data_IF_624460879013
#
_entry.id   IF_624460879013
#
_cell.length_a   1.000
_cell.length_b   1.000
_cell.length_c   1.000
_cell.angle_alpha   90.00
_cell.angle_beta   90.00
_cell.angle_gamma   90.00
#
_symmetry.space_group_name_H-M   'P 1'
#
loop_
_entity.id
_entity.type
_entity.pdbx_description
1 polymer ?
#
# COMPACT_ATOMS: atom_id res chain seq x y z
N UNK A 1 5.09 -7.69 -17.06
CA UNK A 1 3.82 -6.84 -17.03
C UNK A 1 4.14 -5.36 -16.93
N UNK A 2 4.41 -5.24 -15.96
CA UNK A 2 4.30 -3.80 -14.67
C UNK A 2 5.07 -3.00 -15.34
N UNK A 3 6.31 -2.93 -16.09
CA UNK A 3 7.39 -1.87 -17.35
C UNK A 3 6.21 -1.84 -18.04
N UNK A 4 5.72 -2.64 -18.78
CA UNK A 4 4.54 -1.96 -19.75
C UNK A 4 3.94 -1.45 -19.88
N UNK A 5 2.94 -1.83 -18.61
CA UNK A 5 1.94 -0.82 -18.10
C UNK A 5 2.29 0.45 -17.56
N UNK A 6 3.57 0.96 -17.01
CA UNK A 6 3.99 2.09 -16.49
C UNK A 6 4.63 2.62 -17.65
N UNK A 7 5.15 2.27 -18.61
CA UNK A 7 5.69 3.28 -19.80
C UNK A 7 4.48 3.41 -21.01
N UNK A 8 3.02 2.39 -20.83
CA UNK A 8 1.89 3.32 -21.25
C UNK A 8 1.38 4.18 -20.58
N UNK A 9 1.71 4.45 -19.35
CA UNK A 9 1.53 5.43 -18.61
C UNK A 9 1.73 7.07 -19.06
N UNK A 10 0.51 8.14 -19.38
CA UNK A 10 1.02 9.34 -19.15
C UNK A 10 2.28 9.88 -18.05
N UNK A 11 2.83 11.03 -18.71
CA UNK A 11 3.97 11.71 -17.61
C UNK A 11 3.84 11.82 -16.54
N UNK A 12 2.07 12.89 -16.52
CA UNK A 12 1.71 13.00 -15.15
C UNK A 12 2.24 11.80 -14.40
N UNK A 13 0.93 10.62 -14.91
CA UNK A 13 0.87 9.54 -14.00
C UNK A 13 2.43 8.67 -13.82
N UNK A 14 3.15 8.79 -14.28
CA UNK A 14 4.80 8.24 -14.28
C UNK A 14 5.43 8.92 -13.37
N UNK A 15 5.88 10.54 -13.06
CA UNK A 15 6.00 10.88 -12.07
C UNK A 15 4.93 11.00 -10.91
N UNK A 16 3.97 10.85 -10.93
CA UNK A 16 3.21 10.29 -9.72
C UNK A 16 3.24 9.34 -9.21
N UNK A 17 3.57 8.09 -9.98
CA UNK A 17 3.59 6.84 -9.71
C UNK A 17 5.15 7.17 -8.80
N UNK A 18 6.54 7.67 -9.69
CA UNK A 18 7.82 7.67 -9.12
C UNK A 18 7.78 8.81 -7.50
N UNK A 19 6.69 9.38 -7.23
CA UNK A 19 6.65 10.18 -5.87
C UNK A 19 6.56 8.91 -4.67
N UNK A 20 6.06 7.54 -4.92
CA UNK A 20 5.98 6.79 -4.05
C UNK A 20 7.21 5.96 -3.74
N UNK A 21 7.22 5.39 -2.42
CA UNK A 21 8.54 4.79 -1.66
C UNK A 21 8.94 3.78 -2.47
N UNK A 22 10.12 3.32 -2.73
CA UNK A 22 10.39 1.84 -3.69
C UNK A 22 11.17 0.83 -2.40
N UNK A 23 10.74 0.69 -1.96
CA UNK A 23 11.70 -0.46 -0.89
C UNK A 23 12.62 -1.45 -2.19
N UNK A 24 14.11 -1.04 -1.60
CA UNK A 24 15.20 -1.75 -3.13
C UNK A 24 15.37 -3.37 -2.48
N UNK A 25 15.02 -3.53 -1.37
CA UNK A 25 14.91 -4.86 -0.68
C UNK A 25 14.13 -5.76 -1.31
N UNK A 26 12.92 -5.03 -2.47
CA UNK A 26 11.73 -6.07 -3.16
C UNK A 26 12.45 -6.15 -4.85
N UNK A 27 12.94 -4.98 -4.89
CA UNK A 27 13.74 -5.51 -6.38
C UNK A 27 14.86 -4.33 -6.32
N UNK A 28 15.80 -4.54 -7.44
CA UNK A 28 16.89 -3.83 -8.12
C UNK A 28 16.61 -2.20 -8.81
N UNK A 29 15.02 -2.97 -9.92
CA UNK A 29 14.52 -2.04 -10.84
C UNK A 29 13.50 -0.93 -9.49
N UNK A 30 13.92 0.17 -9.74
CA UNK A 30 13.03 1.59 -9.11
C UNK A 30 11.35 1.18 -8.99
N UNK A 31 11.10 1.09 -10.49
CA UNK A 31 9.65 0.74 -10.76
C UNK A 31 9.02 -0.64 -10.56
N UNK A 32 9.95 -1.64 -10.22
CA UNK A 32 8.95 -2.45 -9.75
C UNK A 32 9.34 -2.96 -8.51
N UNK A 33 10.22 -2.20 -7.20
CA UNK A 33 10.10 -1.68 -5.84
C UNK A 33 9.10 -1.25 -5.68
N UNK A 34 8.77 0.37 -6.14
CA UNK A 34 7.84 0.78 -6.02
C UNK A 34 6.13 0.36 -6.19
N UNK A 35 5.99 -0.90 -7.47
CA UNK A 35 5.31 -1.25 -7.48
C UNK A 35 4.52 -2.32 -6.28
N UNK A 36 6.01 -3.32 -5.97
CA UNK A 36 5.93 -4.10 -4.80
C UNK A 36 5.41 -3.50 -3.41
N UNK A 37 5.97 -2.65 -3.21
CA UNK A 37 5.57 -1.67 -2.36
C UNK A 37 4.20 -1.40 -2.39
N UNK A 38 3.72 -0.63 -2.97
CA UNK A 38 2.50 0.04 -3.13
C UNK A 38 1.49 -0.41 -3.42
N UNK A 39 1.36 -1.75 -4.86
CA UNK A 39 0.43 -2.79 -5.17
C UNK A 39 -0.49 -2.83 -3.82
N UNK A 40 -2.06 -3.01 -4.12
CA UNK A 40 -2.96 -3.39 -3.26
C UNK A 40 -3.31 -4.04 -4.47
N UNK A 41 -4.22 -6.08 -3.46
CA UNK A 41 -4.70 -6.96 -4.45
C UNK A 41 -6.06 -6.68 -5.22
N UNK A 42 -6.10 -7.14 -6.29
CA UNK A 42 -7.50 -6.43 -6.18
C UNK A 42 -8.00 -8.05 -7.19
N UNK A 43 -7.88 -9.20 -7.28
CA UNK A 43 -7.95 -10.19 -8.01
C UNK A 43 -6.90 -11.50 -8.12
N UNK A 44 -6.99 -12.32 -6.60
CA UNK A 44 -6.21 -13.54 -7.09
C UNK A 44 -4.74 -12.72 -6.71
N UNK A 45 -3.84 -13.38 -7.78
CA UNK A 45 -2.38 -12.59 -7.97
C UNK A 45 -2.10 -11.58 -8.80
N UNK A 46 -3.22 -10.69 -9.08
CA UNK A 46 -3.64 -9.53 -9.54
C UNK A 46 -3.33 -8.13 -8.60
N UNK A 47 -2.28 -7.25 -8.81
CA UNK A 47 -2.23 -6.43 -8.19
C UNK A 47 -2.36 -4.93 -8.90
N UNK A 48 -2.69 -4.04 -8.08
CA UNK A 48 -2.80 -2.58 -8.71
C UNK A 48 -2.13 -0.99 -7.95
N UNK A 49 -2.14 -0.47 -8.48
CA UNK A 49 -1.62 0.79 -7.76
C UNK A 49 -2.70 1.84 -7.61
N UNK A 50 -2.97 2.71 -6.29
CA UNK A 50 -4.12 3.19 -6.29
C UNK A 50 -3.34 4.23 -5.61
N UNK A 51 -2.88 5.57 -6.46
CA UNK A 51 -1.99 6.34 -6.21
C UNK A 51 -2.38 7.37 -4.30
N UNK A 52 -3.49 7.40 -4.47
CA UNK A 52 -4.04 8.06 -3.19
C UNK A 52 -3.75 6.79 -1.58
N UNK A 53 -4.44 5.92 -2.51
CA UNK A 53 -4.29 5.26 -0.89
C UNK A 53 -3.30 4.15 -0.64
N UNK A 54 -2.30 4.19 -1.58
CA UNK A 54 -0.84 3.74 -1.35
C UNK A 54 0.20 4.76 -0.45
N UNK A 55 -0.63 5.67 0.03
CA UNK A 55 -0.22 6.96 1.15
C UNK A 55 -0.41 6.55 2.12
N UNK A 56 -1.29 6.01 3.00
CA UNK A 56 -1.66 5.46 3.92
C UNK A 56 -1.06 4.33 4.47
N UNK A 57 -0.41 4.72 5.85
CA UNK A 57 1.07 4.04 6.57
C UNK A 57 -0.02 2.81 7.02
N UNK A 58 0.72 2.29 7.75
CA UNK A 58 0.38 0.96 8.33
C UNK A 58 0.26 0.96 9.94
N UNK A 59 -0.71 0.06 10.40
CA UNK A 59 -0.72 -0.13 11.44
C UNK A 59 -1.30 -1.95 11.77
N UNK A 60 -0.65 -2.25 12.82
CA UNK A 60 -1.24 -3.77 12.53
C UNK A 60 -3.00 -4.15 13.12
N UNK A 61 -4.02 -4.49 12.94
CA UNK A 61 -5.15 -5.14 13.23
C UNK A 61 -4.42 -5.75 15.45
N UNK A 62 -5.48 -5.13 16.02
CA UNK A 62 -6.66 -4.75 15.66
C UNK A 62 -6.85 -2.67 15.77
N UNK A 63 -5.28 -2.45 15.50
CA UNK A 63 -4.91 -0.60 15.75
C UNK A 63 -4.71 0.22 14.57
N UNK A 64 -5.46 -1.02 13.09
CA UNK A 64 -5.20 0.11 11.94
C UNK A 64 -6.73 0.81 12.07
N UNK A 65 -6.90 2.22 11.43
CA UNK A 65 -8.14 2.70 11.86
C UNK A 65 -9.22 2.25 10.67
N UNK A 66 -8.80 1.80 9.69
CA UNK A 66 -9.00 1.55 8.30
C UNK A 66 -9.11 -0.18 7.56
N UNK A 67 -10.29 -0.33 7.14
CA UNK A 67 -10.24 -1.72 6.14
C UNK A 67 -10.15 -1.27 4.51
N UNK A 68 -10.07 -1.98 3.51
CA UNK A 68 -9.68 -1.88 2.30
C UNK A 68 -10.49 -3.03 1.34
N UNK A 69 -11.15 -2.63 0.58
CA UNK A 69 -11.63 -4.07 -0.72
C UNK A 69 -11.58 -3.28 -1.56
N UNK A 70 -11.19 -4.57 -2.64
CA UNK A 70 -11.37 -3.86 -4.02
C UNK A 70 -12.58 -4.12 -4.59
N UNK A 71 -12.97 -3.15 -4.99
CA UNK A 71 -14.54 -3.57 -5.99
C UNK A 71 -14.61 -3.48 -7.38
N UNK A 72 -14.57 -4.55 -7.80
CA UNK A 72 -14.45 -4.95 -9.46
C UNK A 72 -15.25 -4.16 -10.28
N UNK A 73 -16.79 -4.04 -10.13
CA UNK A 73 -17.61 -3.85 -11.03
C UNK A 73 -17.37 -2.01 -11.38
N UNK A 74 -16.78 -1.50 -10.20
CA UNK A 74 -16.19 0.29 -10.18
C UNK A 74 -15.07 0.32 -10.65
N UNK A 75 -14.04 -0.57 -10.66
CA UNK A 75 -13.07 -0.26 -10.48
C UNK A 75 -12.18 0.30 -9.67
N UNK A 76 -12.68 0.12 -8.49
CA UNK A 76 -12.14 1.22 -6.98
C UNK A 76 -11.83 0.58 -5.89
N UNK A 77 -10.69 0.84 -5.13
CA UNK A 77 -10.65 0.73 -3.65
C UNK A 77 -11.44 1.45 -2.84
N UNK A 78 -12.18 0.98 -2.20
CA UNK A 78 -13.17 1.11 -1.12
C UNK A 78 -12.61 1.15 0.24
N UNK A 79 -12.44 1.71 0.93
CA UNK A 79 -11.32 2.14 2.60
C UNK A 79 -12.60 2.53 3.22
N UNK A 80 -12.81 1.65 4.38
CA UNK A 80 -13.78 1.71 5.43
C UNK A 80 -13.03 2.40 6.40
N UNK A 81 -13.46 3.00 7.43
CA UNK A 81 -13.18 2.77 8.85
C UNK A 81 -13.94 2.14 9.66
N UNK A 82 -13.07 1.82 10.52
CA UNK A 82 -13.81 0.52 11.25
C UNK A 82 -13.40 1.25 12.78
N UNK A 83 -13.40 2.60 12.90
CA UNK A 83 -14.21 3.26 14.66
C UNK A 83 -14.28 4.41 13.57
N UNK A 84 -14.68 5.39 14.96
CA UNK A 84 -14.44 6.98 14.86
C UNK A 84 -12.78 7.78 14.22
N UNK A 85 -12.89 8.10 13.41
CA UNK A 85 -11.50 9.21 13.16
C UNK A 85 -11.77 10.03 13.90
N UNK A 86 -10.50 10.97 14.32
CA UNK A 86 -11.14 12.32 14.89
C UNK A 86 -9.91 12.86 14.19
N UNK A 87 -10.83 14.28 13.56
CA UNK A 87 -9.31 15.18 12.83
C UNK A 87 -8.63 15.28 13.58
N UNK A 88 -7.62 15.19 12.92
CA UNK A 88 -6.08 15.30 13.01
C UNK A 88 -5.43 13.67 13.18
N UNK A 89 -6.12 12.84 13.17
CA UNK A 89 -5.93 11.07 13.69
C UNK A 89 -5.61 10.48 12.08
N UNK A 90 -4.65 9.99 12.29
CA UNK A 90 -3.82 9.16 11.12
C UNK A 90 -4.66 8.13 10.67
N UNK A 91 -5.11 7.83 9.47
CA UNK A 91 -5.50 6.90 8.43
C UNK A 91 -4.42 5.58 7.97
N UNK A 92 -4.95 4.83 8.60
CA UNK A 92 -4.13 3.25 8.77
C UNK A 92 -4.53 2.35 8.22
N UNK A 93 -3.90 1.50 7.26
CA UNK A 93 -4.51 0.04 7.05
C UNK A 93 -3.60 -0.73 7.31
N UNK A 94 -3.75 -2.09 7.94
CA UNK A 94 -3.34 -3.64 7.60
C UNK A 94 -2.61 -3.80 6.76
N UNK A 95 -1.11 -3.73 6.12
CA UNK A 95 -0.66 -4.58 5.56
C UNK A 95 -0.31 -5.71 5.36
N UNK A 96 0.04 -6.46 6.41
CA UNK A 96 0.05 -7.56 5.98
C UNK A 96 -0.68 -8.02 7.94
N UNK A 97 -0.80 -9.34 7.95
CA UNK A 97 -1.03 -9.66 9.70
C UNK A 97 0.28 -10.14 10.10
N UNK A 98 1.38 -10.13 9.39
CA UNK A 98 2.36 -11.17 9.95
C UNK A 98 3.68 -9.39 10.53
N UNK A 99 3.65 -8.93 11.44
CA UNK A 99 4.85 -7.41 11.14
C UNK A 99 6.08 -8.39 11.06
N UNK A 100 6.58 -9.23 11.35
CA UNK A 100 7.98 -9.67 11.09
C UNK A 100 7.86 -9.23 9.61
N UNK A 101 7.17 -9.63 8.60
CA UNK A 101 7.06 -9.77 7.43
C UNK A 101 7.12 -7.92 6.00
N UNK A 102 7.17 -7.56 7.32
CA UNK A 102 6.82 -5.80 6.99
C UNK A 102 8.60 -5.31 6.63
N UNK A 103 9.65 -5.38 7.44
CA UNK A 103 10.83 -5.21 6.82
C UNK A 103 11.03 -5.81 5.08
N UNK A 104 10.98 -7.19 5.53
CA UNK A 104 11.22 -7.43 3.24
C UNK A 104 10.35 -6.88 2.66
N UNK A 105 8.75 -6.73 2.66
CA UNK A 105 8.25 -6.30 1.67
C UNK A 105 8.50 -4.58 1.74
N UNK A 106 8.56 -4.36 2.71
CA UNK A 106 8.44 -2.60 2.41
C UNK A 106 9.24 -1.88 3.36
N UNK A 107 10.30 -2.52 3.97
CA UNK A 107 11.44 -1.75 4.61
C UNK A 107 11.51 -1.12 5.76
N UNK A 108 10.57 -1.62 6.62
CA UNK A 108 10.13 -0.53 7.76
C UNK A 108 9.72 -1.63 8.89
N UNK A 109 9.88 -1.55 10.39
CA UNK A 109 9.52 -1.90 11.36
C UNK A 109 8.36 -1.21 11.98
N UNK A 110 7.11 -2.07 12.27
CA UNK A 110 6.11 -1.31 12.87
C UNK A 110 6.52 -1.32 14.25
N UNK A 111 5.65 -0.12 14.97
CA UNK A 111 5.92 0.47 16.50
C UNK A 111 4.44 0.64 16.73
N UNK A 112 3.59 0.10 15.97
CA UNK A 112 2.38 0.19 16.58
C UNK A 112 1.30 -0.49 17.35
N UNK A 113 1.12 0.21 18.56
CA UNK A 113 0.95 -0.57 19.76
C UNK A 113 0.74 -2.55 19.97
N UNK A 114 0.35 -3.02 18.94
CA UNK A 114 0.34 -4.89 18.44
C UNK A 114 1.95 -5.03 18.64
N UNK A 115 2.58 -4.21 18.48
CA UNK A 115 4.07 -4.61 18.00
C UNK A 115 5.24 -4.03 19.08
N UNK A 116 4.50 -4.96 20.42
CA UNK A 116 5.76 -4.89 21.30
C UNK A 116 6.68 -5.01 21.29
N UNK A 117 7.73 -3.45 21.73
CA UNK A 117 9.07 -3.53 21.73
C UNK A 117 10.19 -4.96 21.45
#
# INVERSE_FOLDING_TARGET
EVFYKYESLPVEKRVEYRSLVGWKGTSDFEVLAIFKTNRFEICGSLGGIFLKSSRFNHACHPYSTCTYKYDSSQGRLIVTSLFPIAKGEEITISYSPVASSLYDSYGFYCDCKACLP
#
